data_IF_480946770333
#
_entry.id   IF_480946770333
#
_cell.length_a   1.000
_cell.length_b   1.000
_cell.length_c   1.000
_cell.angle_alpha   90.00
_cell.angle_beta   90.00
_cell.angle_gamma   90.00
#
_symmetry.space_group_name_H-M   'P 1'
#
loop_
_entity.id
_entity.type
_entity.pdbx_description
1 polymer ?
#
# COMPACT_ATOMS: atom_id res chain seq x y z
N UNK A 1 -9.58 -24.20 -5.94
CA UNK A 1 -8.59 -24.44 -4.25
C UNK A 1 -9.24 -23.01 -4.27
N UNK A 2 -9.51 -22.91 -2.65
CA UNK A 2 -9.74 -21.82 -2.06
C UNK A 2 -8.59 -20.94 -1.22
N UNK A 3 -8.58 -19.89 -1.37
CA UNK A 3 -7.41 -19.40 -1.06
C UNK A 3 -7.56 -18.95 0.46
N UNK A 4 -6.74 -19.32 1.16
CA UNK A 4 -7.02 -18.15 2.94
C UNK A 4 -5.75 -18.27 3.65
N UNK A 5 -5.54 -17.07 4.51
CA UNK A 5 -4.61 -16.94 4.91
C UNK A 5 -3.99 -17.80 5.97
N UNK A 6 -2.74 -18.43 5.80
CA UNK A 6 -2.43 -19.26 7.00
C UNK A 6 -1.21 -18.73 7.94
N UNK A 7 -1.40 -19.47 9.15
CA UNK A 7 0.25 -19.20 9.91
C UNK A 7 1.09 -20.08 9.89
N UNK A 8 2.09 -19.94 9.54
CA UNK A 8 3.62 -20.44 9.56
C UNK A 8 3.86 -20.63 11.24
N UNK A 9 3.90 -21.44 11.61
CA UNK A 9 4.40 -22.66 13.13
C UNK A 9 5.77 -22.36 12.46
N UNK A 10 6.44 -23.00 11.75
CA UNK A 10 7.56 -23.45 11.69
C UNK A 10 7.97 -23.49 10.28
N UNK A 11 9.57 -23.05 10.30
CA UNK A 11 10.54 -23.02 9.29
C UNK A 11 11.68 -24.02 9.50
N UNK A 12 11.72 -25.23 8.42
CA UNK A 12 12.31 -26.29 8.35
C UNK A 12 13.24 -26.34 6.92
N UNK A 13 14.48 -27.09 6.84
CA UNK A 13 15.07 -27.53 5.80
C UNK A 13 14.71 -27.69 4.67
N UNK A 14 13.18 -28.29 4.92
CA UNK A 14 12.72 -28.75 3.47
C UNK A 14 11.33 -27.64 3.13
N UNK A 15 11.07 -26.71 3.75
CA UNK A 15 9.65 -26.19 3.69
C UNK A 15 9.27 -25.06 5.35
N UNK A 16 8.37 -24.77 4.65
CA UNK A 16 7.55 -24.67 5.63
C UNK A 16 6.43 -25.58 6.29
N UNK A 17 6.00 -25.11 7.70
CA UNK A 17 4.72 -25.88 8.31
C UNK A 17 3.75 -24.84 8.84
N UNK A 18 2.23 -24.56 7.53
CA UNK A 18 1.73 -23.93 8.36
C UNK A 18 0.13 -24.76 9.15
N UNK A 19 -0.30 -23.76 9.85
CA UNK A 19 -1.46 -23.77 11.24
C UNK A 19 -2.91 -23.87 10.27
N UNK A 20 -3.86 -24.94 10.13
CA UNK A 20 -4.63 -24.91 9.27
C UNK A 20 -5.94 -25.76 10.07
N UNK A 21 -5.78 -25.62 11.42
CA UNK A 21 -6.70 -26.22 12.11
C UNK A 21 -6.98 -27.86 12.19
N UNK A 22 -6.17 -28.60 11.85
CA UNK A 22 -5.91 -29.78 12.14
C UNK A 22 -4.72 -30.36 12.60
N UNK A 23 -4.91 -31.46 13.27
CA UNK A 23 -3.69 -31.80 14.39
C UNK A 23 -2.02 -32.53 13.54
N UNK A 24 -2.16 -32.21 11.92
CA UNK A 24 -1.16 -32.48 11.22
C UNK A 24 -0.93 -31.48 10.47
N UNK A 25 0.61 -30.14 10.51
CA UNK A 25 0.23 -29.19 10.04
C UNK A 25 0.66 -29.22 8.42
N UNK A 26 0.04 -28.21 7.76
CA UNK A 26 0.15 -28.32 6.55
C UNK A 26 1.48 -27.77 5.43
N UNK A 27 2.07 -28.31 5.20
CA UNK A 27 3.58 -28.66 4.61
C UNK A 27 3.28 -27.71 3.11
N UNK A 28 4.23 -26.42 3.47
CA UNK A 28 4.54 -25.41 2.26
C UNK A 28 5.83 -25.76 1.80
N UNK A 29 6.28 -26.35 0.43
CA UNK A 29 7.80 -27.25 -0.01
C UNK A 29 8.23 -25.59 -0.62
N UNK A 30 9.32 -25.38 -0.29
CA UNK A 30 10.42 -24.43 -1.04
C UNK A 30 10.15 -23.75 -2.15
N UNK A 31 9.79 -24.71 -3.11
CA UNK A 31 9.19 -24.49 -4.71
C UNK A 31 8.05 -23.53 -4.63
N UNK A 32 6.88 -23.80 -3.63
CA UNK A 32 5.66 -23.62 -4.16
C UNK A 32 5.92 -22.32 -2.89
N UNK A 33 6.83 -21.60 -2.46
CA UNK A 33 7.14 -20.38 -1.77
C UNK A 33 7.36 -19.27 -2.34
N UNK A 34 6.89 -18.03 -2.01
CA UNK A 34 7.20 -16.73 -2.35
C UNK A 34 7.67 -15.96 -1.63
N UNK A 35 8.94 -15.18 -2.05
CA UNK A 35 9.75 -14.69 -1.30
C UNK A 35 9.91 -15.37 0.55
N UNK A 36 10.44 -14.50 1.35
CA UNK A 36 10.99 -15.34 2.30
C UNK A 36 10.03 -15.13 3.41
N UNK A 37 9.98 -16.27 3.76
CA UNK A 37 8.78 -16.46 5.07
C UNK A 37 9.14 -16.80 6.49
N UNK A 38 8.97 -16.38 7.25
CA UNK A 38 8.84 -16.68 8.57
C UNK A 38 7.53 -17.03 9.32
N UNK A 39 8.31 -17.56 10.97
CA UNK A 39 7.38 -18.05 11.70
C UNK A 39 6.51 -17.12 12.23
N UNK A 40 5.60 -17.06 12.67
CA UNK A 40 4.21 -16.46 13.48
C UNK A 40 3.97 -15.11 12.67
N UNK A 41 4.49 -15.61 11.24
CA UNK A 41 3.11 -14.65 10.20
C UNK A 41 2.45 -15.57 8.94
N UNK A 42 1.28 -15.00 8.62
CA UNK A 42 0.28 -15.17 7.89
C UNK A 42 0.80 -14.96 6.22
N UNK A 43 0.41 -15.84 5.48
CA UNK A 43 0.60 -16.18 4.16
C UNK A 43 -0.61 -16.77 3.53
N UNK A 44 -1.10 -16.13 2.02
CA UNK A 44 -2.12 -16.45 1.15
C UNK A 44 -1.54 -17.66 0.72
N UNK A 45 -2.48 -18.92 0.94
CA UNK A 45 -2.23 -20.10 0.32
C UNK A 45 -3.39 -20.46 -0.18
N UNK A 46 -3.04 -21.54 -1.35
CA UNK A 46 -3.82 -22.73 -1.64
C UNK A 46 -3.55 -24.09 -1.39
N UNK A 47 -4.58 -24.91 -1.45
CA UNK A 47 -3.69 -26.48 -1.48
C UNK A 47 -4.08 -27.12 -2.91
N UNK A 48 -2.91 -28.15 -2.61
CA UNK A 48 -2.79 -28.54 -4.09
C UNK A 48 -2.38 -30.26 -4.02
N UNK A 49 -2.55 -31.04 -4.68
CA UNK A 49 -1.99 -32.26 -4.54
C UNK A 49 -0.64 -32.45 -5.33
N UNK A 50 0.42 -33.30 -4.20
CA UNK A 50 2.09 -33.21 -4.70
C UNK A 50 1.66 -34.27 -5.89
N UNK A 51 3.23 -34.44 -6.22
CA UNK A 51 3.57 -35.51 -6.93
C UNK A 51 3.43 -37.01 -6.04
N UNK A 52 3.30 -36.93 -5.24
CA UNK A 52 3.35 -38.25 -4.45
C UNK A 52 1.90 -38.23 -3.48
N UNK A 53 1.02 -37.82 -4.18
CA UNK A 53 -0.33 -37.75 -3.33
C UNK A 53 -0.65 -36.92 -2.22
N UNK A 54 0.05 -36.33 -1.98
CA UNK A 54 0.25 -35.69 -0.69
C UNK A 54 -0.84 -34.24 -1.06
N UNK A 55 -1.55 -33.93 -0.04
CA UNK A 55 -1.81 -32.56 0.42
C UNK A 55 -0.84 -31.30 0.69
N UNK A 56 -0.90 -30.26 -0.12
CA UNK A 56 0.39 -29.50 0.25
C UNK A 56 -0.26 -28.07 0.15
N UNK A 57 0.09 -27.26 0.74
CA UNK A 57 0.02 -25.33 0.32
C UNK A 57 0.97 -24.83 -1.07
N UNK A 58 0.58 -24.17 -1.82
CA UNK A 58 1.44 -23.34 -2.46
C UNK A 58 0.45 -21.93 -2.36
N UNK A 59 1.93 -20.59 -2.47
CA UNK A 59 1.45 -19.56 -2.45
C UNK A 59 1.88 -18.80 -3.75
N UNK A 60 1.88 -19.52 -4.91
CA UNK A 60 1.54 -19.48 -6.25
C UNK A 60 -0.02 -19.16 -6.81
N UNK A 61 -0.82 -18.55 -5.97
CA UNK A 61 -2.22 -18.31 -5.96
C UNK A 61 -2.97 -17.51 -7.19
N UNK A 62 -1.77 -16.61 -7.82
CA UNK A 62 -2.25 -15.58 -9.08
C UNK A 62 -3.22 -15.77 -9.99
N UNK A 63 -2.70 -17.57 -10.26
CA UNK A 63 -4.08 -18.28 -11.23
C UNK A 63 -5.71 -18.28 -10.72
N UNK A 64 -5.50 -18.36 -9.59
CA UNK A 64 -6.84 -18.78 -8.70
C UNK A 64 -7.28 -17.45 -8.54
N UNK A 65 -6.85 -16.36 -7.88
CA UNK A 65 -7.41 -14.86 -8.30
C UNK A 65 -8.30 -14.57 -9.73
N UNK A 66 -9.81 -14.21 -9.05
CA UNK A 66 -10.89 -14.26 -10.17
C UNK A 66 -10.44 -12.53 -10.36
N UNK A 67 -10.95 -12.07 -11.96
CA UNK A 67 -10.81 -11.17 -12.61
C UNK A 67 -12.27 -10.52 -12.35
N UNK A 68 -13.41 -11.33 -12.06
CA UNK A 68 -14.79 -10.77 -12.27
C UNK A 68 -15.25 -10.46 -11.12
N UNK A 69 -15.12 -8.94 -10.67
CA UNK A 69 -15.77 -8.29 -9.75
C UNK A 69 -16.36 -7.20 -9.74
N UNK A 70 -16.83 -6.46 -9.11
CA UNK A 70 -17.85 -5.24 -9.01
C UNK A 70 -16.86 -3.83 -8.42
N UNK A 71 -15.72 -4.05 -8.40
CA UNK A 71 -14.68 -2.64 -8.06
C UNK A 71 -15.00 -1.67 -8.95
N UNK A 72 -14.61 -0.78 -8.83
CA UNK A 72 -14.78 0.91 -9.27
C UNK A 72 -13.34 1.78 -9.07
N UNK A 73 -13.43 2.52 -10.25
CA UNK A 73 -12.25 3.33 -10.06
C UNK A 73 -12.51 4.35 -9.05
N UNK A 74 -11.22 4.31 -8.03
CA UNK A 74 -11.42 5.41 -6.91
C UNK A 74 -12.56 4.48 -5.06
N UNK A 75 -12.89 3.43 -5.48
CA UNK A 75 -12.93 1.68 -4.59
C UNK A 75 -12.09 2.47 -3.54
N UNK A 76 -11.93 2.43 -2.39
CA UNK A 76 -10.89 1.69 -1.21
C UNK A 76 -11.18 -0.03 -0.92
N UNK A 77 -10.24 -0.92 -1.24
CA UNK A 77 -10.11 -1.74 -0.98
C UNK A 77 -9.08 -2.80 0.08
N UNK A 78 -9.52 -3.52 0.53
CA UNK A 78 -8.29 -4.21 1.34
C UNK A 78 -7.64 -5.24 0.23
N UNK A 79 -6.23 -5.89 0.88
CA UNK A 79 -5.54 -6.05 -0.07
C UNK A 79 -4.22 -6.87 0.42
N UNK A 80 -3.77 -7.99 0.16
CA UNK A 80 -3.17 -8.83 0.89
C UNK A 80 -1.74 -8.81 -0.32
N UNK A 81 -0.59 -8.79 0.24
CA UNK A 81 0.85 -8.60 -0.75
C UNK A 81 0.52 -10.34 -0.93
N UNK A 82 0.82 -11.16 -2.04
CA UNK A 82 1.00 -12.51 -2.05
C UNK A 82 2.40 -12.60 -3.20
N UNK A 83 2.72 -11.25 -3.84
CA UNK A 83 4.23 -11.98 -4.63
C UNK A 83 4.75 -10.14 -4.76
N UNK A 84 6.26 -10.29 -4.82
CA UNK A 84 6.61 -9.04 -5.13
C UNK A 84 7.71 -9.26 -6.54
N UNK A 85 7.63 -7.79 -7.49
CA UNK A 85 8.36 -8.29 -8.49
C UNK A 85 9.29 -7.16 -8.60
N UNK A 86 10.35 -7.09 -8.78
CA UNK A 86 11.64 -5.73 -8.91
C UNK A 86 10.98 -4.84 -10.13
N UNK A 87 10.60 -5.07 -11.15
CA UNK A 87 10.36 -4.44 -12.37
C UNK A 87 8.30 -4.43 -12.15
N UNK A 88 7.97 -5.19 -12.13
CA UNK A 88 6.56 -4.83 -12.21
C UNK A 88 5.63 -4.22 -10.67
N UNK A 89 6.67 -4.48 -9.66
CA UNK A 89 5.68 -3.80 -8.49
C UNK A 89 5.32 -4.96 -7.54
N UNK A 90 4.27 -4.58 -6.82
CA UNK A 90 3.47 -5.94 -5.53
C UNK A 90 2.10 -6.47 -6.80
N UNK A 91 2.04 -7.49 -6.57
CA UNK A 91 0.70 -8.66 -6.82
C UNK A 91 0.21 -8.41 -5.28
N UNK A 92 -0.86 -8.12 -5.25
CA UNK A 92 -1.90 -8.09 -4.57
C UNK A 92 -3.69 -9.17 -4.60
N UNK A 93 -3.81 -9.73 -4.04
CA UNK A 93 -5.43 -10.55 -3.99
C UNK A 93 -6.42 -9.53 -3.03
N UNK A 94 -6.93 -8.93 -3.90
CA UNK A 94 -8.25 -8.17 -3.07
C UNK A 94 -9.03 -8.79 -2.48
N UNK A 95 -9.23 -8.40 -1.58
CA UNK A 95 -10.54 -8.67 -0.61
C UNK A 95 -9.77 -10.68 -0.13
N UNK A 96 -8.75 -11.21 -0.61
CA UNK A 96 -8.24 -12.32 -1.07
C UNK A 96 -8.87 -13.48 -1.74
N UNK A 97 -9.48 -12.72 -3.08
CA UNK A 97 -10.22 -13.29 -3.79
C UNK A 97 -9.96 -12.95 -5.24
N UNK A 98 -9.63 -11.03 -5.46
CA UNK A 98 -9.45 -10.87 -6.80
C UNK A 98 -8.18 -10.14 -6.95
N UNK A 99 -7.99 -10.27 -8.49
CA UNK A 99 -6.41 -10.03 -9.08
C UNK A 99 -5.93 -8.85 -8.80
N UNK A 100 -5.34 -8.17 -8.14
CA UNK A 100 -4.64 -6.66 -8.02
C UNK A 100 -3.22 -6.58 -8.11
N UNK A 101 -2.98 -5.26 -8.73
CA UNK A 101 -0.65 -5.16 -8.54
C UNK A 101 -1.31 -3.91 -8.01
N UNK A 102 -0.21 -3.14 -7.50
CA UNK A 102 0.39 -2.14 -7.16
C UNK A 102 1.73 -1.71 -8.49
N UNK A 103 1.16 -0.60 -8.97
CA UNK A 103 2.53 -0.83 -10.14
C UNK A 103 3.87 -0.19 -9.22
N UNK A 104 4.70 -0.49 -9.52
CA UNK A 104 5.90 0.19 -9.27
C UNK A 104 6.43 1.46 -8.89
N UNK A 105 6.15 1.84 -9.68
CA UNK A 105 5.87 3.68 -9.45
C UNK A 105 5.06 4.27 -8.12
N UNK A 106 4.17 3.34 -7.78
CA UNK A 106 3.60 3.76 -6.62
C UNK A 106 3.90 3.17 -5.43
N UNK A 107 4.55 2.76 -5.13
CA UNK A 107 5.31 2.10 -4.27
C UNK A 107 6.94 2.89 -3.80
N UNK A 108 6.65 3.62 -2.72
CA UNK A 108 7.41 4.77 -2.58
C UNK A 108 7.66 4.27 -0.73
N UNK A 109 7.49 3.22 -0.21
CA UNK A 109 7.68 2.13 1.11
C UNK A 109 8.04 1.16 0.79
N UNK A 110 8.90 0.49 1.58
CA UNK A 110 8.90 -0.92 1.61
C UNK A 110 7.77 -1.62 1.74
N UNK A 111 7.43 -2.28 0.91
CA UNK A 111 5.71 -3.43 0.65
C UNK A 111 6.73 -4.60 1.02
N UNK A 112 6.02 -5.82 1.94
CA UNK A 112 6.73 -7.58 2.47
C UNK A 112 5.34 -8.19 1.71
N UNK A 113 5.42 -9.33 1.82
CA UNK A 113 4.84 -10.17 1.35
C UNK A 113 4.15 -10.82 2.67
N UNK A 114 2.33 -10.97 2.30
CA UNK A 114 1.70 -11.29 3.97
C UNK A 114 1.71 -9.74 3.98
N UNK A 115 2.19 -8.98 3.93
CA UNK A 115 1.17 -7.26 4.01
C UNK A 115 0.24 -7.00 3.80
N UNK A 116 -1.03 -6.55 4.87
CA UNK A 116 -1.94 -6.29 4.46
C UNK A 116 -2.34 -4.58 4.19
N UNK A 117 -3.12 -3.92 3.35
CA UNK A 117 -2.75 -3.18 2.95
C UNK A 117 -4.55 -2.65 2.33
N UNK A 118 -4.45 -1.11 2.83
CA UNK A 118 -5.93 -0.31 2.21
C UNK A 118 -5.16 0.45 1.35
N UNK A 119 -5.80 -0.18 -0.09
CA UNK A 119 -5.67 0.51 -1.10
C UNK A 119 -6.67 1.14 -2.11
N UNK A 120 -6.43 2.14 -2.92
CA UNK A 120 -7.57 2.89 -3.57
C UNK A 120 -7.14 1.68 -5.50
N UNK A 121 -8.09 1.98 -6.07
CA UNK A 121 -8.55 1.22 -7.48
C UNK A 121 -8.18 2.27 -8.09
N UNK A 122 -7.04 2.45 -8.90
CA UNK A 122 -6.73 3.63 -9.79
C UNK A 122 -7.14 3.50 -11.18
N UNK A 123 -7.14 2.06 -11.66
CA UNK A 123 -7.90 1.92 -13.00
C UNK A 123 -7.93 -0.11 -12.99
N UNK A 124 -9.08 -0.31 -13.51
CA UNK A 124 -9.62 -1.26 -14.25
C UNK A 124 -9.49 -1.19 -15.34
N UNK A 125 -8.40 -2.76 -15.58
CA UNK A 125 -7.84 -2.91 -16.81
C UNK A 125 -9.38 -3.86 -17.88
N UNK A 126 -8.41 -3.87 -19.05
CA UNK A 126 -9.89 -4.81 -19.54
C UNK A 126 -10.12 -6.19 -19.63
N UNK A 127 -8.92 -6.87 -18.81
CA UNK A 127 -8.83 -7.70 -18.31
C UNK A 127 -9.59 -7.89 -17.06
N UNK A 128 -9.85 -7.22 -16.53
CA UNK A 128 -10.58 -7.57 -15.05
C UNK A 128 -9.71 -7.31 -14.01
N UNK A 129 -7.90 -7.58 -14.48
CA UNK A 129 -7.32 -7.25 -13.42
C UNK A 129 -7.36 -5.72 -12.57
N UNK A 130 -7.24 -5.18 -11.97
CA UNK A 130 -7.09 -3.83 -10.37
C UNK A 130 -5.36 -3.57 -10.67
N UNK A 131 -5.74 -2.70 -10.74
CA UNK A 131 -4.52 -1.30 -10.43
C UNK A 131 -4.65 -0.69 -9.65
N UNK A 132 -3.63 -0.51 -8.28
CA UNK A 132 -4.03 -0.09 -6.93
C UNK A 132 -2.86 0.83 -6.74
N UNK A 133 -3.08 1.87 -5.89
CA UNK A 133 -2.09 3.04 -5.23
C UNK A 133 -3.08 2.86 -3.63
N UNK A 134 -1.01 2.50 -3.05
CA UNK A 134 -1.73 3.06 -1.60
C UNK A 134 -1.61 4.77 -1.30
N UNK A 135 -2.08 5.58 -1.98
CA UNK A 135 -2.32 6.76 -2.11
C UNK A 135 -3.50 7.45 -2.37
N UNK A 136 -4.14 8.45 -2.22
CA UNK A 136 -5.30 9.43 -2.54
C UNK A 136 -4.48 9.97 -3.22
N UNK A 137 -5.72 10.35 -3.89
CA UNK A 137 -5.86 11.16 -5.54
C UNK A 137 -4.92 12.65 -5.01
N UNK A 138 -4.06 12.53 -5.30
CA UNK A 138 -3.02 14.02 -5.78
C UNK A 138 -3.33 15.15 -5.11
N UNK A 139 -4.81 15.83 -6.22
CA UNK A 139 -5.57 16.94 -5.31
C UNK A 139 -6.37 17.08 -4.00
N UNK A 140 -6.34 15.29 -3.35
CA UNK A 140 -6.99 15.75 -2.32
C UNK A 140 -5.88 15.64 -1.16
N UNK A 141 -4.81 14.64 -1.80
CA UNK A 141 -3.62 15.50 -0.64
C UNK A 141 -3.17 16.87 -0.51
N UNK A 142 -3.40 17.35 -2.03
CA UNK A 142 -2.75 18.83 -1.76
C UNK A 142 -4.08 19.54 -1.09
N UNK A 143 -5.21 19.31 -0.75
CA UNK A 143 -6.11 20.02 -0.23
C UNK A 143 -5.98 19.74 1.41
N UNK A 144 -5.75 18.11 1.88
CA UNK A 144 -5.52 18.22 2.99
C UNK A 144 -3.88 18.77 3.82
N UNK A 145 -2.79 18.81 3.08
CA UNK A 145 -1.96 19.68 2.82
C UNK A 145 -2.15 21.13 3.34
N UNK A 146 -2.92 21.98 2.30
CA UNK A 146 -3.62 22.79 2.06
C UNK A 146 -4.16 23.34 3.55
N UNK A 147 -4.91 22.60 4.11
CA UNK A 147 -5.67 22.58 5.12
C UNK A 147 -4.65 22.64 6.14
N UNK A 148 -3.50 22.06 6.33
CA UNK A 148 -2.79 21.64 7.71
C UNK A 148 -1.68 22.60 7.79
N UNK A 149 -1.92 23.92 6.78
CA UNK A 149 -0.54 25.00 6.48
C UNK A 149 -1.88 26.38 6.98
N UNK A 150 -3.35 26.13 6.71
CA UNK A 150 -3.79 26.89 7.26
C UNK A 150 -4.36 26.62 8.89
N UNK A 151 -4.53 25.76 9.44
CA UNK A 151 -4.78 25.41 10.77
C UNK A 151 -3.51 25.97 11.46
N UNK A 152 -1.80 25.37 11.01
CA UNK A 152 -0.55 26.02 11.35
C UNK A 152 -1.16 27.78 11.22
N UNK A 153 -0.76 28.61 9.90
CA UNK A 153 -0.80 29.34 10.12
C UNK A 153 -1.67 30.57 11.14
N UNK A 154 -2.82 30.33 11.29
CA UNK A 154 -3.62 30.63 12.39
C UNK A 154 -3.27 30.41 13.57
N UNK A 155 -2.79 29.11 13.90
CA UNK A 155 -2.14 28.90 15.30
C UNK A 155 -0.67 29.63 15.97
N UNK A 156 -0.15 30.23 14.49
CA UNK A 156 0.83 31.26 14.62
C UNK A 156 0.06 32.45 14.93
N UNK A 157 -0.97 33.26 15.08
CA UNK A 157 -1.96 34.47 14.92
C UNK A 157 -1.53 35.09 13.28
N UNK A 158 -2.46 34.15 12.60
CA UNK A 158 -2.17 34.43 10.72
C UNK A 158 -0.97 34.91 10.04
N UNK A 159 -0.16 34.18 11.09
CA UNK A 159 1.56 34.07 10.51
C UNK A 159 2.32 33.38 10.35
N UNK A 160 2.80 32.32 9.12
CA UNK A 160 3.55 31.51 9.45
C UNK A 160 4.86 32.39 9.03
N UNK A 161 5.77 32.18 10.11
CA UNK A 161 7.19 32.34 9.98
C UNK A 161 8.63 31.69 8.66
N UNK A 162 8.06 31.18 8.21
CA UNK A 162 8.94 31.05 6.67
C UNK A 162 7.87 30.62 5.52
N UNK A 163 8.15 30.75 4.78
CA UNK A 163 8.18 30.51 3.06
C UNK A 163 8.76 29.62 2.10
N UNK A 164 8.41 29.73 0.90
CA UNK A 164 8.67 28.61 -0.14
C UNK A 164 10.00 28.45 0.12
N UNK A 165 11.07 29.34 0.33
CA UNK A 165 12.38 29.66 0.46
C UNK A 165 13.14 28.86 1.33
N UNK A 166 12.30 28.58 2.55
CA UNK A 166 13.00 27.80 3.57
C UNK A 166 13.06 26.63 3.29
N UNK A 167 14.60 25.76 4.40
CA UNK A 167 15.26 24.76 4.13
C UNK A 167 13.93 23.85 4.64
N UNK A 168 14.33 22.68 3.57
CA UNK A 168 13.55 21.45 3.32
C UNK A 168 13.46 21.23 5.23
N UNK A 169 14.44 20.58 5.97
CA UNK A 169 14.48 19.99 6.96
C UNK A 169 13.14 21.00 8.40
N UNK A 170 13.41 22.11 7.87
CA UNK A 170 12.15 23.28 9.02
C UNK A 170 11.00 23.21 8.30
N UNK A 171 10.70 22.65 7.08
CA UNK A 171 9.40 22.38 6.57
C UNK A 171 8.66 20.80 7.54
N UNK A 172 9.74 20.31 7.18
CA UNK A 172 9.54 18.61 7.53
C UNK A 172 9.02 18.49 9.47
N UNK A 173 10.18 19.71 10.18
CA UNK A 173 10.06 19.61 11.55
C UNK A 173 8.86 20.35 11.58
N UNK A 174 8.34 21.08 11.23
CA UNK A 174 7.31 21.99 11.88
C UNK A 174 6.23 21.37 10.99
N UNK A 175 6.16 21.01 9.93
CA UNK A 175 4.70 20.13 9.17
C UNK A 175 4.55 19.42 9.16
N UNK A 176 5.45 18.19 9.32
CA UNK A 176 5.69 16.94 8.64
C UNK A 176 5.38 17.06 7.15
N UNK A 177 5.84 17.91 6.31
CA UNK A 177 6.05 17.92 4.89
C UNK A 177 7.11 17.84 3.94
N UNK A 178 6.81 17.22 3.02
CA UNK A 178 8.16 17.66 2.36
C UNK A 178 8.24 18.79 1.49
N UNK A 179 9.18 19.32 0.94
CA UNK A 179 9.54 20.75 0.74
C UNK A 179 8.20 20.98 -0.16
N UNK A 180 8.11 19.66 -1.43
CA UNK A 180 7.67 19.83 -2.67
C UNK A 180 5.85 19.60 -2.21
N UNK A 181 6.06 18.81 -1.32
CA UNK A 181 4.35 19.07 -0.46
C UNK A 181 3.95 20.16 -0.27
N UNK A 182 4.74 20.98 0.20
CA UNK A 182 4.64 22.19 1.06
C UNK A 182 4.27 23.62 -0.31
N UNK A 183 5.05 23.26 -1.01
CA UNK A 183 5.05 24.58 -2.39
C UNK A 183 3.84 24.17 -2.84
N UNK A 184 3.57 22.82 -3.55
CA UNK A 184 2.15 22.60 -3.88
C UNK A 184 0.81 23.09 -3.11
N UNK A 185 0.97 23.14 -1.73
CA UNK A 185 -0.34 23.40 -1.08
C UNK A 185 -0.45 24.98 -0.74
N UNK A 186 0.78 25.52 -0.75
CA UNK A 186 0.92 26.69 -0.44
C UNK A 186 0.62 27.79 -2.25
N UNK A 187 0.80 26.74 -2.87
CA UNK A 187 0.45 27.26 -4.56
C UNK A 187 -0.80 27.51 -4.85
N UNK A 188 -1.73 25.95 -4.35
CA UNK A 188 -3.34 26.02 -3.90
C UNK A 188 -4.30 26.94 -3.58
N UNK A 189 -3.62 27.35 -1.89
CA UNK A 189 -3.77 28.62 -1.01
C UNK A 189 -3.86 29.80 -1.90
N UNK A 190 -2.71 30.42 -2.48
CA UNK A 190 -2.40 31.46 -3.11
C UNK A 190 -3.69 31.79 -3.90
N UNK A 191 -3.52 30.49 -5.02
CA UNK A 191 -4.69 30.61 -6.39
C UNK A 191 -5.46 30.65 -5.57
N UNK A 192 -6.52 30.31 -4.22
CA UNK A 192 -7.82 30.41 -3.74
C UNK A 192 -7.58 31.68 -3.34
N UNK A 193 -6.33 32.45 -3.34
CA UNK A 193 -6.56 34.02 -2.57
C UNK A 193 -6.73 33.86 -0.87
N UNK A 194 -6.79 32.66 -0.60
CA UNK A 194 -6.43 32.75 1.19
C UNK A 194 -5.36 33.30 2.08
N UNK A 195 -4.05 33.51 1.39
CA UNK A 195 -2.66 33.65 1.71
C UNK A 195 -1.88 34.70 0.79
N UNK A 196 -0.94 35.17 1.20
CA UNK A 196 0.13 36.23 0.81
C UNK A 196 1.61 35.89 1.35
N UNK A 197 2.40 35.60 0.46
CA UNK A 197 3.91 35.25 0.67
C UNK A 197 4.62 36.70 0.59
N UNK A 198 5.27 36.54 1.23
CA UNK A 198 6.20 37.61 2.29
C UNK A 198 7.52 37.33 2.19
N UNK A 199 8.45 37.91 1.92
CA UNK A 199 9.80 37.91 2.28
C UNK A 199 10.29 37.05 3.84
N UNK A 200 9.27 37.20 4.24
CA UNK A 200 9.51 37.00 6.08
C UNK A 200 8.60 35.96 6.30
N UNK A 201 7.42 35.44 5.51
CA UNK A 201 6.99 34.39 5.38
C UNK A 201 5.29 34.08 4.98
N UNK A 202 4.58 33.80 5.29
CA UNK A 202 3.36 33.14 4.60
C UNK A 202 2.07 34.26 5.73
N UNK A 203 1.23 34.79 5.26
CA UNK A 203 0.07 35.82 5.77
C UNK A 203 -1.13 34.98 4.85
N UNK A 204 -1.93 35.04 6.42
CA UNK A 204 -3.26 35.04 5.86
C UNK A 204 -3.85 36.37 5.65
N UNK A 205 -5.23 35.86 4.57
CA UNK A 205 -5.68 37.23 4.18
C UNK A 205 -7.24 37.10 4.68
#
# INVERSE_FOLDING_TARGET
GAIRPLRVKEVSKIGAFLDWGLEKDLFLPFKEQLGHIRPNKEYLVSLYIDKSDRLCATMKIGKLLSTDHHFKVNDWVHATVYNINPDHGAFVAVEDQFLGRIPKREIHNKIVIGEQLNLRVTKVNEDGKLSLSPHEKAYLQIDRDAKLIMDTIESYDGRLPFNDKTRPATIERELGLSKAAFKRAVGRLLKDGLITITDNGILKK
#
